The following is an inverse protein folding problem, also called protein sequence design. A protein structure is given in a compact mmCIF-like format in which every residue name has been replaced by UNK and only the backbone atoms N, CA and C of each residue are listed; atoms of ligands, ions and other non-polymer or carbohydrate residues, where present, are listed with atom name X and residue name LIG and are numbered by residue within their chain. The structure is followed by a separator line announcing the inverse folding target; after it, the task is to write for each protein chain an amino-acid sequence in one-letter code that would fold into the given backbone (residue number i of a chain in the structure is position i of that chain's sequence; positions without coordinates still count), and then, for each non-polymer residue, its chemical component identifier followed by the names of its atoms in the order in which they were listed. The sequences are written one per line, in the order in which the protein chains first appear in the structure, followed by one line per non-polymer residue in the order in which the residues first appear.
data_IF_340801880510
#
_entry.id   IF_340801880510
#
_cell.length_a   1.000
_cell.length_b   1.000
_cell.length_c   1.000
_cell.angle_alpha   90.00
_cell.angle_beta   90.00
_cell.angle_gamma   90.00
#
_symmetry.space_group_name_H-M   'P 1'
#
loop_
_entity.id
_entity.type
_entity.pdbx_description
1 polymer ?
#
# COMPACT_ATOMS: atom_id res chain seq x y z
N UNK A 1 -20.27 -4.68 3.22
CA UNK A 1 -21.32 -3.97 3.91
C UNK A 1 -20.37 -3.10 4.90
N UNK A 2 -20.48 -4.22 6.46
CA UNK A 2 -19.44 -3.52 7.39
C UNK A 2 -18.47 -3.07 7.64
N UNK A 3 -17.40 -3.68 6.64
CA UNK A 3 -16.07 -3.38 5.82
C UNK A 3 -16.11 -1.70 5.52
N UNK A 4 -16.97 -1.34 4.50
CA UNK A 4 -17.42 -0.09 3.94
C UNK A 4 -17.74 0.85 5.11
N UNK A 5 -18.58 0.72 6.04
CA UNK A 5 -19.41 1.61 6.83
C UNK A 5 -17.99 2.28 8.02
N UNK A 6 -16.90 1.12 8.55
CA UNK A 6 -15.70 1.21 9.41
C UNK A 6 -14.81 2.11 8.83
N UNK A 7 -14.60 1.66 7.23
CA UNK A 7 -13.54 2.37 6.41
C UNK A 7 -14.37 3.42 6.09
N UNK A 8 -14.91 4.66 6.63
CA UNK A 8 -15.08 5.86 6.37
C UNK A 8 -14.21 6.96 5.73
N UNK A 9 -14.41 7.00 4.72
CA UNK A 9 -13.31 8.16 3.64
C UNK A 9 -13.29 9.26 4.44
N UNK A 10 -14.16 9.69 5.32
CA UNK A 10 -14.55 10.94 6.55
C UNK A 10 -13.19 10.65 7.86
N UNK A 11 -13.08 9.60 8.23
CA UNK A 11 -12.43 9.15 9.05
C UNK A 11 -11.31 8.36 9.50
N UNK A 12 -11.25 7.90 8.28
CA UNK A 12 -9.89 7.04 8.21
C UNK A 12 -8.81 7.41 7.09
N UNK A 13 -8.07 7.32 6.74
CA UNK A 13 -6.76 7.44 5.61
C UNK A 13 -7.15 7.42 4.66
N UNK A 14 -7.47 7.93 3.54
CA UNK A 14 -7.95 8.06 2.36
C UNK A 14 -7.40 6.27 1.10
N UNK A 15 -6.19 5.91 1.78
CA UNK A 15 -5.13 4.74 1.42
C UNK A 15 -6.48 3.35 1.84
N UNK A 16 -6.48 3.87 3.22
CA UNK A 16 -7.45 2.19 3.82
C UNK A 16 -8.58 2.38 3.14
N UNK A 17 -9.57 3.63 2.62
CA UNK A 17 -10.88 3.33 2.45
C UNK A 17 -10.32 2.58 0.51
N UNK A 18 -9.49 3.37 0.09
CA UNK A 18 -9.11 2.64 -1.47
C UNK A 18 -9.24 1.75 -1.84
N UNK A 19 -7.97 0.67 -0.47
CA UNK A 19 -7.24 -0.58 -1.00
C UNK A 19 -8.72 -1.13 -0.78
N UNK A 20 -9.30 -1.04 0.26
CA UNK A 20 -10.69 -2.05 0.48
C UNK A 20 -11.73 -1.82 -0.18
N UNK A 21 -11.88 -0.72 -1.00
CA UNK A 21 -12.74 -1.00 -2.16
C UNK A 21 -12.47 -1.05 -3.95
N UNK A 22 -11.04 -1.24 -3.78
CA UNK A 22 -10.21 -1.77 -5.05
C UNK A 22 -10.51 -3.10 -4.88
N UNK A 23 -10.47 -3.59 -3.46
CA UNK A 23 -10.52 -5.33 -3.73
C UNK A 23 -11.36 -5.58 -3.81
N UNK A 24 -12.73 -5.19 -2.86
CA UNK A 24 -14.21 -5.54 -3.49
C UNK A 24 -14.15 -5.52 -4.62
N UNK A 25 -13.83 -4.28 -5.76
CA UNK A 25 -13.78 -4.64 -7.24
C UNK A 25 -13.21 -5.41 -8.05
N UNK A 26 -11.97 -6.17 -7.63
CA UNK A 26 -11.70 -7.01 -7.40
C UNK A 26 -12.29 -8.59 -7.38
N UNK A 27 -12.57 -8.49 -6.21
CA UNK A 27 -13.72 -9.76 -5.76
C UNK A 27 -14.76 -9.71 -6.39
N UNK A 28 -15.70 -8.82 -6.69
CA UNK A 28 -16.97 -8.86 -7.57
C UNK A 28 -16.94 -8.68 -8.69
N UNK A 29 -16.28 -7.92 -9.94
CA UNK A 29 -16.22 -7.90 -10.87
C UNK A 29 -15.28 -9.25 -11.58
N UNK A 30 -15.87 -9.56 -12.33
CA UNK A 30 -14.60 -10.75 -13.46
C UNK A 30 -14.10 -10.27 -14.40
N UNK A 31 -13.13 -9.74 -14.09
CA UNK A 31 -11.55 -9.00 -15.05
C UNK A 31 -11.61 -9.85 -16.74
N UNK A 32 -11.76 -8.87 -17.38
CA UNK A 32 -11.49 -9.77 -18.71
C UNK A 32 -10.10 -9.10 -19.28
N UNK A 33 -9.21 -9.30 -20.02
CA UNK A 33 -7.96 -8.99 -20.45
C UNK A 33 -8.03 -7.83 -20.54
N UNK A 34 -9.10 -6.99 -21.59
CA UNK A 34 -9.37 -5.71 -21.72
C UNK A 34 -10.37 -4.90 -20.76
N UNK A 35 -10.95 -5.27 -19.54
CA UNK A 35 -11.45 -4.63 -18.49
C UNK A 35 -10.37 -4.35 -17.56
N UNK A 36 -8.89 -4.68 -17.69
CA UNK A 36 -7.94 -3.68 -16.75
C UNK A 36 -6.90 -2.65 -17.09
N UNK A 37 -7.34 -2.12 -18.77
CA UNK A 37 -7.23 -0.55 -19.60
C UNK A 37 -8.90 -0.01 -19.23
N UNK A 38 -9.62 -0.23 -18.74
CA UNK A 38 -10.45 0.45 -18.85
C UNK A 38 -10.83 1.32 -17.41
N UNK A 39 -10.80 -0.17 -16.43
CA UNK A 39 -10.40 0.48 -15.12
C UNK A 39 -9.29 1.23 -15.23
N UNK A 40 -8.19 0.74 -15.48
CA UNK A 40 -6.89 2.22 -15.14
C UNK A 40 -7.10 3.35 -15.67
N UNK A 41 -8.17 3.55 -16.97
CA UNK A 41 -8.35 4.93 -18.02
C UNK A 41 -9.62 5.53 -17.09
N UNK A 42 -10.41 4.74 -16.40
CA UNK A 42 -11.69 5.59 -14.98
C UNK A 42 -11.17 5.78 -13.86
N UNK A 43 -9.38 5.18 -13.13
CA UNK A 43 -9.18 5.43 -12.24
C UNK A 43 -8.17 6.56 -12.72
N UNK A 44 -7.63 6.91 -13.69
CA UNK A 44 -6.52 8.21 -14.62
C UNK A 44 -8.17 9.38 -14.51
N UNK A 45 -9.31 8.93 -15.15
CA UNK A 45 -10.60 9.87 -14.98
C UNK A 45 -10.81 10.42 -13.28
N UNK A 46 -11.44 9.24 -12.86
CA UNK A 46 -11.54 9.64 -11.52
C UNK A 46 -10.89 10.23 -10.64
N UNK A 47 -9.14 10.18 -10.63
CA UNK A 47 -7.93 11.05 -9.91
C UNK A 47 -7.99 12.20 -10.96
N UNK A 48 -7.83 12.88 -11.91
CA UNK A 48 -7.53 13.73 -12.59
C UNK A 48 -9.20 14.88 -12.68
N UNK A 49 -9.93 14.45 -12.46
CA UNK A 49 -11.45 14.85 -12.78
C UNK A 49 -12.36 15.02 -11.12
N UNK A 50 -12.67 13.32 -10.75
CA UNK A 50 -13.66 13.86 -9.69
C UNK A 50 -13.03 14.23 -8.59
N UNK A 51 -11.40 13.63 -8.40
CA UNK A 51 -11.03 14.21 -7.02
C UNK A 51 -11.10 15.69 -6.97
N UNK A 52 -10.33 16.67 -7.74
CA UNK A 52 -10.19 18.24 -7.95
C UNK A 52 -11.69 18.32 -7.49
N UNK A 53 -12.81 17.99 -8.57
CA UNK A 53 -14.18 18.57 -7.96
C UNK A 53 -14.42 18.49 -6.66
N UNK A 54 -14.42 16.93 -6.44
CA UNK A 54 -14.88 16.61 -4.59
C UNK A 54 -13.62 17.59 -3.77
N UNK A 55 -12.89 17.73 -3.98
CA UNK A 55 -11.98 18.62 -2.87
C UNK A 55 -12.16 19.91 -3.08
N UNK A 56 -13.09 20.67 -4.28
CA UNK A 56 -13.45 22.00 -4.13
C UNK A 56 -14.74 22.25 -3.19
N UNK A 57 -15.93 21.06 -3.34
CA UNK A 57 -16.64 21.08 -2.21
C UNK A 57 -16.03 20.98 -0.46
N UNK A 58 -14.99 20.11 -0.15
CA UNK A 58 -14.69 19.86 1.12
C UNK A 58 -13.95 21.50 1.41
N UNK A 59 -13.35 21.94 0.78
CA UNK A 59 -12.99 23.77 1.50
C UNK A 59 -14.00 24.55 1.27
N UNK A 60 -14.77 24.60 0.58
CA UNK A 60 -15.76 25.82 0.21
C UNK A 60 -16.80 25.90 1.35
N UNK A 61 -16.80 26.90 2.02
CA UNK A 61 -17.56 28.00 2.18
C UNK A 61 -17.06 29.36 2.17
N UNK A 62 -15.92 30.00 1.96
CA UNK A 62 -15.44 31.06 1.06
C UNK A 62 -13.99 30.46 -0.48
N UNK A 63 -14.37 30.12 -0.91
CA UNK A 63 -13.16 29.50 -2.04
C UNK A 63 -12.80 30.79 -3.12
N UNK A 64 -11.62 31.71 -2.21
CA UNK A 64 -11.24 32.36 -3.73
C UNK A 64 -10.33 31.36 -4.04
N UNK A 65 -10.63 31.57 -5.81
CA UNK A 65 -9.45 30.72 -6.49
C UNK A 65 -8.34 31.82 -6.36
N UNK A 66 -7.64 31.16 -5.76
CA UNK A 66 -6.24 31.49 -5.55
C UNK A 66 -5.37 30.66 -6.81
N UNK A 67 -5.22 31.58 -8.03
CA UNK A 67 -4.31 30.44 -9.04
C UNK A 67 -2.68 30.98 -8.72
N UNK A 68 -2.80 30.01 -7.72
CA UNK A 68 -0.88 30.03 -7.31
C UNK A 68 -0.56 29.51 -8.64
N UNK A 69 0.86 30.04 -8.58
CA UNK A 69 2.09 29.19 -9.28
C UNK A 69 1.73 27.90 -9.26
N UNK A 70 2.05 27.14 -10.18
CA UNK A 70 1.97 25.35 -10.89
C UNK A 70 3.44 25.24 -9.63
N UNK A 71 4.21 25.62 -9.77
CA UNK A 71 5.69 25.70 -8.64
C UNK A 71 5.13 25.80 -7.06
N UNK A 72 4.20 26.31 -6.58
CA UNK A 72 3.78 26.45 -5.00
C UNK A 72 2.70 25.49 -5.14
N UNK A 73 2.06 25.26 -5.89
CA UNK A 73 0.90 24.29 -5.71
C UNK A 73 1.67 22.79 -5.97
N UNK A 74 2.34 23.16 -6.73
CA UNK A 74 3.05 21.22 -6.22
C UNK A 74 4.28 21.41 -4.84
N UNK A 75 4.53 22.13 -4.17
CA UNK A 75 5.62 22.16 -3.63
C UNK A 75 4.27 22.18 -1.53
N UNK A 76 3.15 23.46 -2.33
CA UNK A 76 2.47 23.33 -1.03
C UNK A 76 1.03 21.92 -1.02
N UNK A 77 0.30 21.67 -2.02
CA UNK A 77 -0.18 20.57 -1.83
C UNK A 77 0.07 18.99 -1.88
N UNK A 78 -0.17 18.38 -0.87
CA UNK A 78 0.07 17.33 -0.32
C UNK A 78 -0.21 16.01 -1.28
N UNK A 79 -1.00 16.52 -2.02
CA UNK A 79 -1.21 15.76 -3.68
C UNK A 79 -0.55 15.19 -4.35
N UNK A 80 0.69 15.60 -4.28
CA UNK A 80 1.97 15.79 -5.49
C UNK A 80 3.00 15.04 -4.41
N UNK A 81 2.95 14.70 -3.17
CA UNK A 81 3.87 14.67 -2.65
C UNK A 81 5.36 13.41 -3.19
N UNK A 82 4.70 12.66 -3.14
CA UNK A 82 5.53 11.53 -3.61
C UNK A 82 6.35 11.67 -5.23
N UNK A 83 5.83 12.82 -6.15
CA UNK A 83 7.10 12.86 -7.28
C UNK A 83 7.98 13.96 -6.67
N UNK A 84 7.40 15.09 -5.28
CA UNK A 84 8.86 16.05 -5.05
C UNK A 84 9.26 14.93 -4.11
N UNK A 85 9.12 14.19 -3.31
CA UNK A 85 9.66 13.16 -2.69
C UNK A 85 10.84 12.39 -3.46
N UNK A 86 10.01 12.06 -4.63
CA UNK A 86 11.44 11.62 -5.84
C UNK A 86 12.65 12.88 -6.19
N UNK A 87 12.13 13.35 -6.28
CA UNK A 87 13.43 14.91 -6.89
C UNK A 87 14.05 15.39 -5.24
N UNK A 88 13.33 15.15 -4.14
CA UNK A 88 13.77 15.73 -3.16
C UNK A 88 15.27 14.88 -2.59
N UNK A 89 14.48 13.35 -2.91
CA UNK A 89 15.71 12.02 -2.37
C UNK A 89 16.67 11.89 -3.54
N UNK A 90 16.58 12.15 -4.66
CA UNK A 90 17.99 12.69 -5.81
C UNK A 90 18.67 13.78 -5.43
N UNK A 91 18.09 15.18 -4.66
CA UNK A 91 18.87 16.04 -4.33
C UNK A 91 19.70 15.68 -2.87
N UNK A 92 19.02 14.86 -2.02
CA UNK A 92 19.49 14.50 -1.02
C UNK A 92 21.10 13.76 -1.24
N UNK A 93 20.45 12.68 -2.45
CA UNK A 93 21.83 11.80 -2.71
C UNK A 93 22.83 12.17 -3.27
N UNK A 94 22.64 13.34 -3.94
CA UNK A 94 23.35 14.49 -4.51
C UNK A 94 24.42 14.77 -3.86
N UNK A 95 24.11 15.56 -2.57
CA UNK A 95 24.12 16.49 -1.28
C UNK A 95 25.16 15.04 -0.38
N UNK A 96 24.74 14.00 0.03
CA UNK A 96 24.81 13.86 1.22
C UNK A 96 25.24 12.03 0.64
N UNK A 97 25.22 11.26 -0.30
CA UNK A 97 25.83 10.28 -0.70
C UNK A 97 24.34 9.20 -0.41
N UNK A 98 24.47 8.20 -1.28
CA UNK A 98 23.75 6.92 -0.68
C UNK A 98 23.48 6.81 0.70
N UNK A 99 22.39 5.83 1.75
CA UNK A 99 22.20 5.35 2.65
C UNK A 99 23.06 4.08 2.67
N UNK A 100 23.64 3.34 1.53
CA UNK A 100 24.35 2.14 1.79
C UNK A 100 23.17 0.98 2.50
N UNK A 101 22.21 0.83 2.25
CA UNK A 101 20.98 -0.48 2.32
C UNK A 101 20.29 0.39 4.29
N UNK A 102 20.94 1.10 4.83
CA UNK A 102 20.36 1.78 6.24
C UNK A 102 18.82 1.79 6.28
N UNK A 103 18.19 2.23 5.40
CA UNK A 103 16.71 3.01 5.03
C UNK A 103 16.17 1.29 4.67
N UNK A 104 16.56 0.82 3.47
CA UNK A 104 15.89 -0.53 3.91
C UNK A 104 15.71 -1.43 5.02
N UNK A 105 17.22 -1.23 6.18
CA UNK A 105 17.04 -2.34 6.88
C UNK A 105 16.13 -1.81 8.02
N UNK A 106 15.97 -0.78 8.31
CA UNK A 106 15.22 -0.06 9.41
C UNK A 106 13.61 0.08 8.55
N UNK A 107 13.28 -0.39 7.13
CA UNK A 107 12.13 -0.98 6.58
C UNK A 107 11.76 -2.25 6.96
N UNK A 108 12.54 -3.32 6.61
CA UNK A 108 12.36 -4.89 6.91
C UNK A 108 12.71 -5.35 7.99
N UNK A 109 13.60 -4.27 9.13
CA UNK A 109 13.46 -4.53 10.84
C UNK A 109 12.21 -3.35 11.77
N UNK A 110 11.47 -3.45 10.44
CA UNK A 110 10.81 -2.19 11.58
C UNK A 110 10.01 -2.40 13.07
N UNK A 111 9.93 -4.05 12.84
CA UNK A 111 9.41 -4.20 14.38
C UNK A 111 10.30 -4.18 15.47
N UNK A 112 11.50 -4.12 15.20
CA UNK A 112 12.33 -3.81 16.31
C UNK A 112 12.64 -2.80 17.48
N UNK A 113 12.06 -2.62 18.60
CA UNK A 113 11.81 -1.50 19.22
C UNK A 113 13.33 -0.60 19.10
N UNK A 114 13.15 0.67 19.56
CA UNK A 114 14.00 1.79 19.95
C UNK A 114 14.70 1.79 20.96
N UNK A 115 14.17 0.89 21.60
CA UNK A 115 15.39 0.35 23.46
C UNK A 115 16.01 -0.16 22.72
N UNK A 116 16.04 -1.28 21.63
CA UNK A 116 17.52 -2.59 21.26
C UNK A 116 18.24 -1.83 20.37
N UNK A 117 17.71 -0.90 19.30
CA UNK A 117 18.56 -0.01 18.32
C UNK A 117 17.80 1.25 18.20
N UNK A 118 19.06 1.50 18.87
CA UNK A 118 18.79 3.40 19.23
C UNK A 118 19.01 4.31 17.58
N UNK A 119 19.77 4.00 16.92
CA UNK A 119 20.26 3.86 15.76
C UNK A 119 19.34 3.85 14.62
N UNK A 120 17.89 3.12 14.67
CA UNK A 120 16.93 2.58 13.84
C UNK A 120 16.70 3.84 12.92
N UNK A 121 16.99 3.84 11.98
CA UNK A 121 16.24 4.83 10.98
C UNK A 121 14.93 5.44 10.79
N UNK A 122 14.63 6.39 10.78
CA UNK A 122 13.45 6.84 10.78
C UNK A 122 12.45 6.44 8.88
N UNK A 123 11.94 6.95 9.07
CA UNK A 123 11.05 6.28 7.85
C UNK A 123 12.29 7.56 6.52
N UNK A 124 12.09 6.81 5.62
CA UNK A 124 12.85 7.58 3.88
C UNK A 124 12.51 8.81 3.58
N UNK A 125 10.94 8.92 3.84
CA UNK A 125 10.54 9.94 3.19
C UNK A 125 10.63 11.67 4.63
N UNK A 126 10.79 11.20 5.97
CA UNK A 126 10.78 12.28 6.96
C UNK A 126 12.17 12.28 7.06
N UNK A 127 13.46 11.44 6.71
CA UNK A 127 14.70 11.84 6.59
C UNK A 127 15.16 12.25 5.53
N UNK A 128 14.71 12.43 4.28
CA UNK A 128 14.70 13.37 3.17
C UNK A 128 14.31 14.63 3.56
N UNK A 129 13.14 14.78 3.90
CA UNK A 129 12.41 15.84 4.59
C UNK A 129 12.95 16.85 5.26
N UNK A 130 13.48 16.20 6.32
CA UNK A 130 14.24 16.66 7.44
C UNK A 130 15.43 17.32 7.47
N UNK A 131 16.24 16.84 6.58
CA UNK A 131 17.46 17.18 5.88
C UNK A 131 17.37 18.23 5.04
N UNK A 132 16.22 18.56 4.36
CA UNK A 132 16.28 19.68 3.37
C UNK A 132 15.01 20.54 4.13
N UNK A 133 14.60 20.73 5.37
CA UNK A 133 14.24 21.41 6.46
C UNK A 133 12.97 22.09 6.64
N UNK A 134 11.87 20.43 5.70
CA UNK A 134 10.73 20.23 5.90
C UNK A 134 10.17 20.43 7.86
N UNK A 135 9.33 21.12 8.10
CA UNK A 135 8.73 21.01 9.07
C UNK A 135 7.49 19.88 9.34
N UNK A 136 7.52 19.27 8.21
CA UNK A 136 6.35 18.59 8.18
C UNK A 136 6.72 16.80 7.66
N UNK A 137 6.66 16.05 8.56
CA UNK A 137 7.40 14.71 8.38
C UNK A 137 7.10 13.84 7.98
N UNK A 138 5.29 13.74 7.69
CA UNK A 138 4.53 12.80 7.05
C UNK A 138 4.50 12.80 5.77
N UNK A 139 5.91 12.31 5.20
CA UNK A 139 6.01 12.29 3.98
C UNK A 139 6.17 11.01 3.13
N UNK A 140 5.67 11.14 1.86
CA UNK A 140 5.82 9.78 1.06
C UNK A 140 7.56 9.27 0.71
N UNK A 141 7.82 8.54 0.57
CA UNK A 141 9.05 8.20 -0.50
C UNK A 141 8.35 7.14 -1.06
N UNK A 142 8.28 7.28 -2.57
CA UNK A 142 7.81 6.07 -3.75
C UNK A 142 9.26 4.76 -3.58
N UNK A 143 8.16 4.12 -4.25
CA UNK A 143 9.51 2.53 -4.77
C UNK A 143 10.74 3.10 -5.10
N UNK A 144 10.57 3.81 -6.39
CA UNK A 144 11.92 4.36 -6.70
C UNK A 144 12.64 5.13 -6.11
N UNK A 145 12.02 5.84 -5.07
CA UNK A 145 12.97 6.82 -4.29
C UNK A 145 14.15 5.78 -3.65
N UNK A 146 13.31 4.96 -3.03
CA UNK A 146 13.48 3.89 -1.95
C UNK A 146 15.17 3.25 -2.59
N UNK A 147 14.60 2.54 -3.75
CA UNK A 147 15.53 2.07 -4.54
C UNK A 147 16.65 2.99 -4.63
N UNK A 148 16.33 3.84 -4.83
CA UNK A 148 17.50 5.33 -5.45
C UNK A 148 18.27 5.66 -3.50
N UNK A 149 17.79 5.73 -2.84
CA UNK A 149 18.14 6.53 -1.69
C UNK A 149 19.38 5.27 -0.93
N UNK A 150 18.71 3.72 -1.51
CA UNK A 150 19.32 2.78 -0.44
C UNK A 150 20.74 2.60 -1.77
N UNK A 151 20.83 2.30 -2.86
CA UNK A 151 22.00 1.69 -3.32
C UNK A 151 21.50 2.31 -4.91
N UNK A 152 21.64 3.65 -5.23
CA UNK A 152 21.04 4.50 -6.42
C UNK A 152 20.61 3.62 -7.60
N UNK A 153 21.01 3.97 -8.82
CA UNK A 153 20.25 3.21 -10.10
C UNK A 153 20.44 1.76 -9.81
N UNK A 154 21.42 1.45 -9.24
CA UNK A 154 21.33 0.17 -9.27
C UNK A 154 20.08 -0.76 -8.04
N UNK A 155 19.69 -0.25 -7.07
CA UNK A 155 18.91 -0.38 -6.02
C UNK A 155 17.54 -0.31 -6.77
N UNK A 156 16.86 0.81 -7.70
CA UNK A 156 15.95 1.13 -8.71
C UNK A 156 15.66 -0.72 -9.41
N UNK A 157 16.41 -0.28 -10.27
CA UNK A 157 16.58 -1.87 -10.65
C UNK A 157 16.23 -3.08 -9.96
N UNK A 158 17.12 -3.31 -8.64
CA UNK A 158 16.86 -4.19 -8.08
C UNK A 158 15.60 -4.71 -7.13
N UNK A 159 15.23 -3.28 -6.73
CA UNK A 159 13.65 -3.45 -6.06
C UNK A 159 12.68 -3.58 -7.10
N UNK A 160 12.96 -3.20 -8.08
CA UNK A 160 12.12 -3.58 -9.42
C UNK A 160 11.49 -4.77 -9.87
N UNK A 161 12.80 -5.29 -10.08
CA UNK A 161 12.91 -6.62 -10.50
C UNK A 161 12.86 -8.31 -9.24
N UNK A 162 12.96 -7.72 -8.16
CA UNK A 162 12.21 -8.21 -7.10
C UNK A 162 10.98 -8.34 -6.69
N UNK A 163 10.58 -7.20 -6.80
CA UNK A 163 8.30 -6.75 -6.76
C UNK A 163 8.04 -7.54 -8.28
N UNK A 164 8.75 -7.19 -9.14
CA UNK A 164 8.27 -8.24 -10.08
C UNK A 164 8.25 -9.98 -10.55
N UNK A 165 9.32 -10.58 -9.68
CA UNK A 165 9.16 -11.77 -9.58
C UNK A 165 8.48 -11.86 -8.30
N UNK A 166 8.62 -11.44 -7.17
CA UNK A 166 7.37 -11.96 -6.31
C UNK A 166 6.10 -11.49 -6.64
N UNK A 167 5.65 -10.90 -7.76
CA UNK A 167 4.31 -10.49 -8.02
C UNK A 167 3.85 -12.15 -9.13
N UNK A 168 4.60 -12.32 -9.98
CA UNK A 168 4.60 -13.61 -10.82
C UNK A 168 4.60 -14.95 -10.29
N UNK A 169 5.45 -15.11 -8.40
CA UNK A 169 4.97 -16.36 -7.96
C UNK A 169 3.93 -16.08 -7.10
N UNK A 170 3.51 -15.20 -6.88
CA UNK A 170 2.00 -14.82 -6.16
C UNK A 170 0.78 -15.36 -7.13
N UNK A 171 1.27 -14.72 -8.43
CA UNK A 171 -0.05 -14.93 -9.68
C UNK A 171 -0.27 -16.46 -10.22
N UNK A 172 0.89 -17.08 -10.19
CA UNK A 172 1.20 -18.27 -10.37
C UNK A 172 0.52 -19.09 -9.19
N UNK A 173 0.57 -19.25 -7.59
CA UNK A 173 0.04 -19.70 -6.57
C UNK A 173 -1.64 -19.16 -6.92
N UNK A 174 -2.24 -18.05 -7.43
CA UNK A 174 -3.43 -17.76 -7.31
C UNK A 174 -4.04 -18.30 -8.51
N UNK A 175 -3.43 -18.79 -9.64
CA UNK A 175 -4.26 -19.29 -10.61
C UNK A 175 -4.16 -20.71 -10.68
N UNK A 176 -3.23 -21.49 -9.74
CA UNK A 176 -3.47 -23.03 -9.36
C UNK A 176 -4.42 -23.09 -8.27
N UNK A 177 -4.44 -22.05 -7.02
CA UNK A 177 -5.48 -22.22 -5.83
C UNK A 177 -6.71 -22.32 -7.06
N UNK A 178 -7.12 -21.25 -7.61
CA UNK A 178 -8.40 -20.98 -8.28
C UNK A 178 -8.86 -22.29 -9.29
N UNK A 179 -8.35 -23.59 -9.28
CA UNK A 179 -8.56 -24.39 -9.91
C UNK A 179 -9.22 -25.78 -8.94
N UNK A 180 -8.34 -25.50 -7.88
CA UNK A 180 -9.41 -26.33 -7.00
C UNK A 180 -10.39 -25.34 -6.18
N UNK A 181 -11.29 -26.47 -5.95
CA UNK A 181 -12.97 -25.97 -5.18
C UNK A 181 -12.33 -25.37 -3.51
N UNK A 182 -11.39 -25.56 -3.18
CA UNK A 182 -11.07 -25.47 -1.98
C UNK A 182 -10.80 -24.09 -1.61
N UNK A 183 -11.05 -23.49 -0.53
CA UNK A 183 -10.57 -21.91 0.09
C UNK A 183 -9.42 -21.66 0.53
N UNK A 184 -8.69 -21.14 -0.88
CA UNK A 184 -7.21 -21.22 0.45
C UNK A 184 -7.06 -19.94 0.22
N UNK A 185 -6.00 -19.97 1.40
CA UNK A 185 -5.46 -18.30 1.59
C UNK A 185 -5.10 -17.17 1.01
N UNK A 186 -4.63 -17.94 -0.60
CA UNK A 186 -4.28 -17.10 -1.81
C UNK A 186 -5.09 -16.38 -2.58
N UNK A 187 -6.59 -17.02 -2.80
CA UNK A 187 -7.48 -16.69 -3.03
C UNK A 187 -8.16 -15.33 -2.30
N UNK A 188 -8.03 -14.92 -0.86
CA UNK A 188 -8.07 -13.53 -0.34
C UNK A 188 -6.92 -12.77 -0.45
N UNK A 189 -5.78 -13.62 -0.55
CA UNK A 189 -4.28 -12.98 -0.24
C UNK A 189 -3.83 -12.17 -1.57
N UNK A 190 -3.68 -12.66 -2.67
CA UNK A 190 -3.52 -12.22 -4.06
C UNK A 190 -4.22 -10.41 -4.55
N UNK A 191 -5.42 -10.58 -4.44
CA UNK A 191 -6.37 -9.56 -4.62
C UNK A 191 -6.04 -8.49 -3.79
N UNK A 192 -6.22 -8.52 -2.10
CA UNK A 192 -5.64 -7.77 -1.26
C UNK A 192 -3.74 -7.12 -1.95
N UNK A 193 -2.86 -8.24 -2.24
CA UNK A 193 -1.79 -7.13 -2.17
C UNK A 193 -1.86 -6.66 -3.60
N UNK A 194 -2.45 -6.96 -4.66
CA UNK A 194 -3.00 -5.88 -6.16
C UNK A 194 -3.42 -4.98 -5.72
N UNK A 195 -4.33 -4.72 -4.98
CA UNK A 195 -4.86 -3.63 -4.52
C UNK A 195 -4.09 -2.55 -3.56
N UNK A 196 -3.02 -3.45 -2.91
CA UNK A 196 -2.32 -2.70 -1.55
C UNK A 196 -0.73 -2.52 -2.58
N UNK A 197 -0.41 -2.93 -3.53
CA UNK A 197 0.61 -2.17 -4.48
C UNK A 197 0.76 -0.86 -4.93
N UNK A 198 -0.80 -0.28 -5.10
CA UNK A 198 -0.61 1.18 -5.47
C UNK A 198 -0.42 2.29 -3.95
N UNK A 199 -0.70 1.41 -2.95
CA UNK A 199 -0.23 2.05 -1.52
C UNK A 199 1.48 2.12 -1.35
N UNK A 200 1.87 0.98 -1.73
CA UNK A 200 3.00 0.42 -1.87
C UNK A 200 3.99 1.15 -3.08
N UNK A 201 3.98 1.44 -3.64
CA UNK A 201 4.54 2.12 -4.84
C UNK A 201 4.59 3.34 -4.79
N UNK A 202 3.49 3.66 -4.18
CA UNK A 202 3.64 5.68 -4.09
C UNK A 202 4.38 5.99 -2.68
N UNK A 203 4.08 5.14 -1.60
CA UNK A 203 4.08 5.31 0.11
C UNK A 203 5.65 5.12 0.23
N UNK A 204 5.57 5.87 1.42
CA UNK A 204 6.97 5.05 2.79
C UNK A 204 7.06 3.61 2.52
N UNK A 205 7.94 2.91 2.18
CA UNK A 205 8.59 1.97 1.92
C UNK A 205 8.32 1.36 3.78
N UNK A 206 8.44 1.84 4.99
CA UNK A 206 8.63 1.39 6.27
C UNK A 206 7.20 1.18 6.45
N UNK A 207 6.49 2.44 6.36
CA UNK A 207 5.13 2.12 6.40
C UNK A 207 4.23 1.55 5.52
N UNK A 208 4.90 1.11 4.35
CA UNK A 208 4.29 0.32 3.44
C UNK A 208 4.23 -1.82 4.10
N UNK A 209 5.62 -1.94 4.45
CA UNK A 209 5.88 -3.18 5.24
C UNK A 209 4.80 -3.47 6.90
N UNK A 210 4.84 -2.22 7.28
CA UNK A 210 4.46 -2.29 8.98
C UNK A 210 2.87 -2.55 8.61
N UNK A 211 1.77 -2.02 7.68
CA UNK A 211 0.35 -2.35 7.46
C UNK A 211 0.59 -3.40 6.72
N UNK A 212 1.51 -4.01 6.11
CA UNK A 212 1.63 -5.00 5.29
C UNK A 212 1.44 -6.26 6.17
N UNK A 213 2.60 -6.34 7.23
CA UNK A 213 2.46 -7.19 8.10
C UNK A 213 1.37 -6.82 9.25
N UNK A 214 0.48 -6.45 9.35
CA UNK A 214 -0.38 -6.47 10.67
C UNK A 214 -1.97 -6.76 9.77
N UNK A 215 -1.77 -6.72 8.13
CA UNK A 215 -2.93 -7.53 7.30
C UNK A 215 -2.38 -9.09 7.35
N UNK A 216 -1.50 -9.00 7.18
CA UNK A 216 -0.82 -10.52 6.71
C UNK A 216 -1.34 -11.57 8.41
N UNK A 217 -0.75 -11.37 9.41
CA UNK A 217 -1.00 -11.43 10.69
C UNK A 217 -2.80 -11.91 10.79
N UNK A 218 -3.36 -10.45 10.69
CA UNK A 218 -5.07 -10.48 10.79
C UNK A 218 -5.78 -11.83 9.96
N UNK A 219 -5.25 -11.96 8.78
CA UNK A 219 -5.39 -13.10 7.79
C UNK A 219 -4.87 -14.25 8.50
N UNK A 220 -3.86 -14.66 8.48
CA UNK A 220 -3.44 -15.66 8.90
C UNK A 220 -4.61 -16.40 10.13
N UNK A 221 -4.46 -15.71 11.51
CA UNK A 221 -5.15 -15.48 12.51
C UNK A 221 -6.87 -16.18 12.32
N UNK A 222 -7.49 -15.35 11.64
CA UNK A 222 -8.66 -15.64 10.67
C UNK A 222 -9.14 -17.08 10.14
N UNK A 223 -7.98 -17.21 9.34
CA UNK A 223 -7.88 -18.94 8.59
C UNK A 223 -7.73 -19.43 9.48
N UNK A 224 -6.88 -19.99 10.45
CA UNK A 224 -6.62 -20.44 11.67
C UNK A 224 -8.12 -20.29 12.68
N UNK A 225 -8.21 -20.01 12.66
CA UNK A 225 -10.36 -19.92 13.84
C UNK A 225 -11.48 -20.33 12.51
N UNK A 226 -11.46 -20.21 11.68
CA UNK A 226 -12.02 -21.04 10.30
C UNK A 226 -12.08 -22.17 10.61
N UNK A 227 -10.67 -22.42 10.08
CA UNK A 227 -10.37 -23.72 9.83
C UNK A 227 -10.71 -24.89 11.20
N UNK A 228 -10.52 -23.99 12.53
CA UNK A 228 -10.70 -24.72 13.46
C UNK A 228 -12.56 -24.65 13.77
N UNK A 229 -13.04 -24.06 13.45
CA UNK A 229 -14.65 -24.36 13.33
C UNK A 229 -15.42 -24.73 12.41
N UNK A 230 -14.65 -25.37 11.14
CA UNK A 230 -14.82 -26.19 10.26
C UNK A 230 -14.78 -27.82 11.01
N UNK A 231 -13.11 -27.90 11.75
CA UNK A 231 -13.22 -29.14 12.09
C UNK A 231 -14.07 -29.69 13.01
N UNK A 232 -14.85 -28.43 13.88
CA UNK A 232 -15.59 -28.72 15.38
C UNK A 232 -17.34 -28.55 14.42
N UNK A 233 -17.56 -28.22 13.31
CA UNK A 233 -18.77 -28.82 13.00
C UNK A 233 -18.55 -29.87 12.18
N UNK A 234 -17.67 -30.86 11.72
CA UNK A 234 -17.47 -31.74 10.91
C UNK A 234 -17.49 -32.95 12.42
N UNK A 235 -17.18 -32.65 13.45
CA UNK A 235 -17.14 -33.80 14.58
C UNK A 235 -18.47 -33.32 15.19
N UNK A 236 -19.38 -32.24 15.21
CA UNK A 236 -20.38 -32.66 15.53
C UNK A 236 -21.48 -33.47 15.05
N UNK A 237 -21.31 -33.26 13.89
CA UNK A 237 -21.91 -33.51 12.43
C UNK A 237 -22.09 -35.61 12.42
N UNK A 238 -20.47 -35.78 12.75
CA UNK A 238 -20.18 -37.37 12.83
C UNK A 238 -20.82 -37.88 13.81
N UNK A 239 -20.54 -37.17 15.40
CA UNK A 239 -21.27 -37.18 16.51
C UNK A 239 -22.66 -37.68 16.79
N UNK A 240 -23.53 -36.56 15.57
CA UNK A 240 -25.24 -37.22 15.60
C UNK A 240 -25.23 -37.92 14.60
N UNK A 241 -24.21 -38.55 13.69
CA UNK A 241 -24.63 -39.67 12.81
C UNK A 241 -24.48 -40.75 13.42
N UNK A 242 -23.93 -41.07 14.14
CA UNK A 242 -22.90 -42.25 15.25
C UNK A 242 -24.38 -42.81 16.29
N UNK A 243 -25.04 -42.00 16.22
CA UNK A 243 -26.20 -42.56 17.77
C UNK A 243 -27.62 -42.66 16.71
N UNK A 244 -27.48 -43.52 15.50
CA UNK A 244 -28.48 -44.09 14.93
C UNK A 244 -28.03 -45.78 14.94
#
# INVERSE_FOLDING_TARGET
MLNLVVSNPISNPRYLFGTVFFTICFMVFKWKKGSFINAMLSMLVLVLIVFPYADIFRNSTNAKMDIQNTTEQLVSNGDYDAFQQLLNTVKYVDLKGIENGKQLLGAILFWVPRALWVEKPDGSGKMVGEYLGYKFTNLSCPLWAEGYINFGFIGVISFFFFLGYLTNILEQKFIFSGKSRNFTFSLVWVPFLAAYQLFLLRGDLLNGIAYMSAFILFSIVYIKIGQKREKVKLLKIQALRGIE
#
